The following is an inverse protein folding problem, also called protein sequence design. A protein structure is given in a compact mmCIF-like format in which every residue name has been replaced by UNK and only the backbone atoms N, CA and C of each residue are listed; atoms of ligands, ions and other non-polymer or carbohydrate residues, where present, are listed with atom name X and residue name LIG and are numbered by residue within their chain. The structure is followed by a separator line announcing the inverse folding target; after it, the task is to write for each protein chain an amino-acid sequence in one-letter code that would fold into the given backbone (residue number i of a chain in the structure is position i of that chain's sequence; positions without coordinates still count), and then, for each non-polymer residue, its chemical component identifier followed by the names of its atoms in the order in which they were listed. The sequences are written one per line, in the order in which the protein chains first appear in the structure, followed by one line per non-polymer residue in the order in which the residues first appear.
data_IF_180311819113
#
_entry.id   IF_180311819113
#
_cell.length_a   1.000
_cell.length_b   1.000
_cell.length_c   1.000
_cell.angle_alpha   90.00
_cell.angle_beta   90.00
_cell.angle_gamma   90.00
#
_symmetry.space_group_name_H-M   'P 1'
#
loop_
_entity.id
_entity.type
_entity.pdbx_description
1 polymer ?
#
# COMPACT_ATOMS: atom_id res chain seq x y z
N UNK A 1 7.17 -7.60 17.26
CA UNK A 1 6.61 -8.29 18.64
C UNK A 1 7.19 -9.50 18.40
N UNK A 2 6.99 -10.68 19.84
CA UNK A 2 7.14 -11.62 19.81
C UNK A 2 6.18 -12.62 18.94
N UNK A 3 4.91 -12.23 19.06
CA UNK A 3 3.76 -12.15 18.72
C UNK A 3 3.21 -11.95 17.27
N UNK A 4 4.28 -11.05 16.86
CA UNK A 4 3.82 -10.49 14.86
C UNK A 4 3.92 -11.72 14.00
N UNK A 5 4.53 -13.02 13.76
CA UNK A 5 4.83 -13.85 13.34
C UNK A 5 3.54 -14.83 13.44
N UNK A 6 3.14 -14.97 14.68
CA UNK A 6 1.79 -15.81 14.93
C UNK A 6 0.66 -14.52 14.71
N UNK A 7 0.32 -13.92 14.67
CA UNK A 7 -1.09 -13.08 14.42
C UNK A 7 -0.85 -12.96 12.78
N UNK A 8 0.22 -12.68 12.31
CA UNK A 8 0.05 -12.71 10.72
C UNK A 8 -0.60 -14.15 10.02
N UNK A 9 0.14 -15.12 10.83
CA UNK A 9 -0.13 -16.86 9.95
C UNK A 9 -1.52 -16.54 11.02
N UNK A 10 -2.11 -16.63 11.97
CA UNK A 10 -3.23 -16.78 12.10
C UNK A 10 -4.67 -15.88 11.02
N UNK A 11 -3.92 -14.55 11.00
CA UNK A 11 -5.26 -13.76 10.10
C UNK A 11 -4.83 -14.05 8.70
N UNK A 12 -3.77 -14.95 7.82
CA UNK A 12 -3.81 -15.71 6.94
C UNK A 12 -4.41 -16.74 6.97
N UNK A 13 -4.43 -17.24 7.81
CA UNK A 13 -5.22 -18.82 8.06
C UNK A 13 -7.13 -18.11 7.59
N UNK A 14 -7.34 -17.56 8.79
CA UNK A 14 -9.06 -17.25 8.90
C UNK A 14 -9.22 -16.08 7.25
N UNK A 15 -8.83 -15.43 6.40
CA UNK A 15 -8.59 -15.06 5.60
C UNK A 15 -8.84 -16.32 3.99
N UNK A 16 -8.20 -17.59 4.01
CA UNK A 16 -8.82 -18.36 3.70
C UNK A 16 -10.26 -18.58 3.52
N UNK A 17 -10.90 -18.26 4.39
CA UNK A 17 -12.36 -18.36 4.45
C UNK A 17 -13.18 -17.42 3.49
N UNK A 18 -12.09 -16.20 2.90
CA UNK A 18 -13.26 -15.72 2.06
C UNK A 18 -12.89 -16.10 0.47
N UNK A 19 -14.26 -16.03 0.01
CA UNK A 19 -14.64 -16.05 -1.53
C UNK A 19 -13.04 -15.84 -2.30
N UNK A 20 -12.58 -16.79 -2.90
CA UNK A 20 -11.21 -16.82 -4.13
C UNK A 20 -11.75 -15.89 -5.03
N UNK A 21 -12.73 -15.58 -5.53
CA UNK A 21 -13.59 -14.58 -6.81
C UNK A 21 -12.98 -13.35 -6.41
N UNK A 22 -13.39 -12.95 -4.89
CA UNK A 22 -13.63 -11.21 -4.46
C UNK A 22 -12.00 -11.25 -3.71
N UNK A 23 -11.22 -10.19 -4.42
CA UNK A 23 -10.05 -9.68 -4.04
C UNK A 23 -9.39 -8.89 -2.95
N UNK A 24 -8.53 -9.43 -2.30
CA UNK A 24 -8.21 -8.62 -1.17
C UNK A 24 -7.12 -7.59 -1.41
N UNK A 25 -7.39 -6.12 -1.21
CA UNK A 25 -6.10 -5.18 -1.11
C UNK A 25 -5.77 -4.76 0.37
N UNK A 26 -4.36 -5.20 0.79
CA UNK A 26 -3.90 -5.01 1.86
C UNK A 26 -3.48 -3.23 1.63
N UNK A 27 -3.32 -2.78 3.04
CA UNK A 27 -2.92 -1.43 3.18
C UNK A 27 -2.63 -1.01 4.26
N UNK A 28 -1.01 -0.89 4.25
CA UNK A 28 -0.07 -0.61 5.77
C UNK A 28 0.04 0.82 6.12
N UNK A 29 -0.11 0.18 7.73
CA UNK A 29 0.04 1.61 8.76
C UNK A 29 0.87 1.23 10.03
N UNK A 30 0.74 1.78 10.80
CA UNK A 30 1.80 2.16 11.66
C UNK A 30 2.19 0.63 12.66
N UNK A 31 0.78 -0.18 13.02
CA UNK A 31 1.26 -1.59 13.38
C UNK A 31 1.93 -2.47 12.86
N UNK A 32 2.14 -2.25 11.26
CA UNK A 32 2.51 -3.40 10.78
C UNK A 32 4.41 -2.46 10.54
N UNK A 33 4.24 -1.87 10.22
CA UNK A 33 5.85 -0.68 9.65
C UNK A 33 6.97 -0.18 10.99
N UNK A 34 5.82 0.23 12.21
CA UNK A 34 5.87 1.30 13.38
C UNK A 34 5.43 2.95 12.82
N UNK A 35 5.45 3.42 14.00
CA UNK A 35 5.70 4.93 13.57
C UNK A 35 6.81 5.73 12.52
N UNK A 36 7.64 4.85 12.69
CA UNK A 36 8.63 5.35 11.97
C UNK A 36 9.71 4.49 11.04
N UNK A 37 8.93 4.30 10.30
CA UNK A 37 9.41 2.96 9.60
C UNK A 37 10.90 3.03 9.06
N UNK A 38 11.58 1.81 8.65
CA UNK A 38 12.74 1.31 8.35
C UNK A 38 12.55 0.78 7.19
N UNK A 39 13.56 0.85 6.18
CA UNK A 39 13.91 -0.30 5.41
C UNK A 39 13.65 -1.69 5.39
N UNK A 40 13.53 -2.41 6.77
CA UNK A 40 13.59 -3.37 7.46
C UNK A 40 11.86 -3.96 7.43
N UNK A 41 11.17 -2.33 7.99
CA UNK A 41 10.15 -2.93 8.48
C UNK A 41 9.67 -2.68 7.30
N UNK A 42 9.66 -2.18 6.68
CA UNK A 42 8.93 -1.80 5.11
C UNK A 42 9.25 -3.57 4.47
N UNK A 43 10.70 -4.29 4.05
CA UNK A 43 10.88 -5.36 3.53
C UNK A 43 9.79 -6.23 4.42
N UNK A 44 9.58 -6.36 5.66
CA UNK A 44 8.84 -7.40 6.51
C UNK A 44 7.78 -7.31 6.04
N UNK A 45 7.12 -6.29 5.58
CA UNK A 45 5.41 -5.90 4.93
C UNK A 45 5.58 -7.03 3.96
N UNK A 46 6.24 -6.13 3.19
CA UNK A 46 6.56 -6.83 1.45
C UNK A 46 6.39 -8.14 1.26
N UNK A 47 7.45 -8.76 2.26
CA UNK A 47 7.42 -10.42 2.39
C UNK A 47 6.33 -10.99 2.77
N UNK A 48 5.60 -10.56 3.74
CA UNK A 48 4.32 -11.07 4.33
C UNK A 48 2.96 -10.55 3.48
N UNK A 49 2.90 -9.52 2.70
CA UNK A 49 1.65 -9.24 2.34
C UNK A 49 1.58 -8.78 1.24
N UNK A 50 3.00 -8.15 0.34
CA UNK A 50 2.86 -7.73 -0.86
C UNK A 50 3.24 -6.50 -0.76
N UNK A 51 3.28 -5.54 -1.91
CA UNK A 51 3.76 -4.12 -2.14
C UNK A 51 3.23 -3.19 -1.22
N UNK A 52 4.01 -2.26 -0.57
CA UNK A 52 3.26 -1.50 0.41
C UNK A 52 2.66 -0.03 -0.46
N UNK A 53 3.07 -0.08 -1.56
CA UNK A 53 2.39 1.29 -2.22
C UNK A 53 2.05 0.59 -4.15
N UNK A 54 0.82 0.92 -4.46
CA UNK A 54 0.64 0.28 -5.88
C UNK A 54 -0.62 1.08 -6.45
N UNK A 55 -0.95 0.40 -7.53
CA UNK A 55 -2.15 1.34 -8.35
C UNK A 55 -2.77 -0.74 -9.04
N UNK A 56 -4.34 0.05 -8.91
CA UNK A 56 -4.90 -1.09 -9.94
C UNK A 56 -5.98 -0.21 -10.32
N UNK A 57 -6.66 -1.11 -11.71
CA UNK A 57 -7.85 -0.47 -12.16
C UNK A 57 -8.74 -1.36 -12.18
N UNK A 58 -10.65 -1.12 -11.81
CA UNK A 58 -11.68 -1.44 -11.54
C UNK A 58 -12.48 -0.45 -12.16
N UNK A 59 -13.51 -1.03 -13.27
CA UNK A 59 -14.75 -0.25 -13.71
C UNK A 59 -14.52 1.08 -14.37
N UNK A 60 -13.14 1.33 -14.79
CA UNK A 60 -12.89 2.65 -15.21
C UNK A 60 -12.16 3.82 -13.96
N UNK A 61 -11.89 2.74 -12.76
CA UNK A 61 -11.70 3.59 -11.74
C UNK A 61 -10.21 3.21 -11.27
N UNK A 62 -9.33 4.64 -10.57
CA UNK A 62 -7.97 4.14 -10.46
C UNK A 62 -7.64 4.23 -9.13
N UNK A 63 -7.21 3.00 -8.69
CA UNK A 63 -7.12 3.17 -7.13
C UNK A 63 -5.61 2.76 -6.83
N UNK A 64 -5.18 3.95 -5.94
CA UNK A 64 -3.96 4.39 -5.27
C UNK A 64 -3.95 3.69 -4.23
N UNK A 65 -2.95 2.68 -3.84
CA UNK A 65 -2.58 2.52 -2.67
C UNK A 65 -1.11 2.64 -1.77
N UNK A 66 -1.61 3.23 -0.92
CA UNK A 66 -0.36 4.15 -0.57
C UNK A 66 0.14 3.87 1.35
N UNK A 67 1.77 3.79 1.14
CA UNK A 67 2.22 3.72 2.10
C UNK A 67 1.96 4.91 3.09
N UNK A 68 0.71 5.00 3.86
CA UNK A 68 0.84 6.29 4.56
C UNK A 68 2.17 6.93 5.50
N UNK A 69 2.60 5.85 6.17
CA UNK A 69 3.41 6.01 7.12
C UNK A 69 5.20 6.72 6.59
N UNK A 70 5.13 6.40 5.43
CA UNK A 70 6.24 7.00 4.32
C UNK A 70 6.04 8.80 4.56
N UNK A 71 4.86 9.00 4.33
CA UNK A 71 5.05 10.82 4.56
C UNK A 71 4.76 11.12 5.74
N UNK A 72 4.22 10.38 7.09
CA UNK A 72 4.16 10.66 8.08
C UNK A 72 5.48 10.70 8.61
N UNK A 73 6.27 10.12 9.08
CA UNK A 73 7.66 9.70 9.27
C UNK A 73 8.36 8.92 8.58
N UNK A 74 9.16 8.92 7.49
CA UNK A 74 10.31 8.77 6.63
C UNK A 74 11.68 8.85 7.32
N UNK A 75 11.68 9.83 8.70
CA UNK A 75 13.03 9.89 8.88
C UNK A 75 14.33 8.97 9.21
N UNK A 76 13.59 7.78 9.27
CA UNK A 76 15.17 6.60 8.89
C UNK A 76 15.08 5.87 7.69
N UNK A 77 14.03 6.53 6.51
CA UNK A 77 14.57 5.55 5.28
C UNK A 77 13.75 6.57 4.35
N UNK A 78 14.23 7.59 4.34
CA UNK A 78 13.92 9.04 3.29
C UNK A 78 13.94 8.50 1.97
N UNK A 79 14.58 7.57 1.41
CA UNK A 79 14.81 7.11 -0.04
C UNK A 79 13.55 6.77 -0.39
N UNK A 80 13.25 5.51 0.53
CA UNK A 80 11.56 4.87 0.14
C UNK A 80 10.38 6.19 -0.25
N UNK A 81 10.14 6.90 0.72
CA UNK A 81 9.35 8.11 0.58
C UNK A 81 9.52 8.88 -0.74
N UNK A 82 10.70 8.90 -1.04
CA UNK A 82 11.11 9.84 -2.30
C UNK A 82 10.38 9.23 -3.64
N UNK A 83 10.75 7.57 -3.43
CA UNK A 83 10.78 6.73 -4.60
C UNK A 83 8.93 6.46 -4.68
N UNK A 84 8.37 6.41 -3.56
CA UNK A 84 6.72 6.40 -3.59
C UNK A 84 6.21 7.79 -4.21
N UNK A 85 6.92 8.69 -3.42
CA UNK A 85 6.49 10.20 -4.19
C UNK A 85 6.54 10.33 -5.32
N UNK A 86 7.50 10.31 -5.99
CA UNK A 86 8.26 10.07 -7.57
C UNK A 86 6.88 9.15 -8.11
N UNK A 87 6.76 7.89 -7.93
CA UNK A 87 5.84 6.76 -8.15
C UNK A 87 4.43 7.63 -8.32
N UNK A 88 3.99 8.12 -7.20
CA UNK A 88 2.44 8.83 -7.16
C UNK A 88 2.23 10.07 -7.87
N UNK A 89 3.51 10.96 -8.27
CA UNK A 89 3.64 11.79 -9.54
C UNK A 89 3.40 11.04 -10.71
N UNK A 90 3.94 10.10 -11.09
CA UNK A 90 3.83 9.16 -12.45
C UNK A 90 2.51 9.15 -12.40
N UNK A 91 2.03 8.04 -11.23
CA UNK A 91 0.64 7.90 -11.18
C UNK A 91 -0.74 8.88 -11.59
N UNK A 92 0.11 10.13 -11.31
CA UNK A 92 -0.97 11.29 -11.75
C UNK A 92 -1.04 11.91 -12.61
N UNK A 93 0.31 12.09 -13.02
CA UNK A 93 0.57 12.16 -14.47
C UNK A 93 -0.01 11.66 -15.49
N UNK A 94 0.02 10.37 -15.36
CA UNK A 94 -0.95 9.63 -16.21
C UNK A 94 -2.15 9.84 -16.21
N UNK A 95 -2.67 9.89 -15.29
CA UNK A 95 -4.51 9.58 -15.32
C UNK A 95 -4.59 11.12 -15.83
N UNK A 96 -3.85 11.78 -16.25
CA UNK A 96 -4.33 13.08 -17.02
C UNK A 96 -3.71 13.07 -17.94
N UNK A 97 -3.30 12.48 -18.84
CA UNK A 97 -2.85 12.35 -20.16
C UNK A 97 -4.01 12.06 -21.53
N UNK A 98 -4.92 12.39 -21.02
CA UNK A 98 -6.30 12.83 -21.84
C UNK A 98 -7.27 11.43 -22.43
N UNK A 99 -8.23 11.31 -23.29
CA UNK A 99 -9.40 10.46 -23.93
C UNK A 99 -8.60 9.34 -23.92
N UNK A 100 -8.95 7.95 -23.44
CA UNK A 100 -9.13 6.75 -22.97
C UNK A 100 -8.07 5.87 -21.65
N UNK A 101 -7.05 7.29 -21.16
CA UNK A 101 -6.31 6.88 -19.97
C UNK A 101 -6.79 7.96 -18.91
N UNK A 102 -7.35 8.80 -19.22
CA UNK A 102 -8.03 9.64 -18.07
C UNK A 102 -9.58 8.34 -16.73
N UNK A 103 -9.30 8.35 -15.97
CA UNK A 103 -9.89 7.37 -15.15
C UNK A 103 -11.33 8.52 -14.90
N UNK A 104 -12.72 7.68 -14.70
CA UNK A 104 -14.00 8.44 -13.65
C UNK A 104 -13.46 8.63 -12.66
N UNK A 105 -12.81 8.05 -11.71
CA UNK A 105 -12.40 8.97 -10.53
C UNK A 105 -10.92 7.99 -10.23
N UNK A 106 -10.59 8.63 -9.06
CA UNK A 106 -9.26 8.51 -8.84
C UNK A 106 -9.72 8.14 -7.04
N UNK A 107 -9.56 6.57 -6.77
CA UNK A 107 -9.49 6.59 -5.10
C UNK A 107 -8.19 6.72 -4.72
N UNK A 108 -7.63 6.68 -3.52
CA UNK A 108 -6.70 6.91 -2.48
C UNK A 108 -7.21 6.29 -1.10
N UNK A 109 -6.42 4.77 -0.79
CA UNK A 109 -6.53 4.10 0.11
C UNK A 109 -4.96 4.11 0.71
N UNK A 110 -5.40 4.54 2.39
CA UNK A 110 -4.28 4.57 2.97
C UNK A 110 -4.56 4.62 5.00
N UNK A 111 -4.20 4.41 5.39
CA UNK A 111 -4.10 4.31 6.51
C UNK A 111 -3.77 5.44 7.86
N UNK A 112 -3.09 6.49 7.37
CA UNK A 112 -2.79 7.74 8.10
C UNK A 112 -3.72 8.65 7.27
N UNK A 113 -5.16 9.72 8.17
CA UNK A 113 -5.74 9.93 7.53
C UNK A 113 -5.33 11.24 6.96
#
# INVERSE_FOLDING_TARGET
TPYREGQERDLKVALRGTDPSIPLVFVSGNHDLGNTPTPETVAQFCNAWGDDYFSFWVGGVLCLVLNSQLFFDASACPDLRDAQEAWLEGQLQRASQGPGVTPKHVLVFQHIP
#
